data_IF_691844774246
#
_entry.id   IF_691844774246
#
_cell.length_a   1.000
_cell.length_b   1.000
_cell.length_c   1.000
_cell.angle_alpha   90.00
_cell.angle_beta   90.00
_cell.angle_gamma   90.00
#
_symmetry.space_group_name_H-M   'P 1'
#
loop_
_entity.id
_entity.type
_entity.pdbx_description
1 polymer ?
#
# COMPACT_ATOMS: atom_id res chain seq x y z
N UNK A 1 5.53 12.63 31.18
CA UNK A 1 3.47 13.47 31.21
C UNK A 1 3.44 12.72 29.99
N UNK A 2 2.82 11.42 29.41
CA UNK A 2 1.95 11.42 28.28
C UNK A 2 1.16 11.76 27.62
N UNK A 3 0.79 13.15 27.19
CA UNK A 3 -0.34 13.28 27.05
C UNK A 3 -1.05 12.90 25.80
N UNK A 4 -2.08 11.64 26.09
CA UNK A 4 -2.17 11.09 24.72
C UNK A 4 -2.86 12.40 23.47
N UNK A 5 -2.25 11.96 22.04
CA UNK A 5 -2.32 13.39 21.57
C UNK A 5 -4.11 13.42 21.06
N UNK A 6 -4.54 14.31 20.97
CA UNK A 6 -5.89 14.80 20.31
C UNK A 6 -6.02 14.30 19.63
N UNK A 7 -7.47 13.19 19.73
CA UNK A 7 -8.63 12.54 19.02
C UNK A 7 -8.50 13.25 17.49
N UNK A 8 -8.40 12.80 16.55
CA UNK A 8 -8.23 12.94 15.07
C UNK A 8 -10.10 12.40 14.62
N UNK A 9 -10.66 12.14 15.62
CA UNK A 9 -12.42 12.25 15.71
C UNK A 9 -13.07 13.08 14.91
N UNK A 10 -13.68 13.49 14.12
CA UNK A 10 -14.39 14.38 13.51
C UNK A 10 -15.46 14.35 14.08
N UNK A 11 -16.70 15.37 14.49
CA UNK A 11 -17.62 15.30 14.67
C UNK A 11 -18.67 14.74 14.08
N UNK A 12 -19.57 13.62 14.27
CA UNK A 12 -20.78 12.98 13.39
C UNK A 12 -19.95 11.63 12.94
N UNK A 13 -19.03 11.02 13.36
CA UNK A 13 -18.67 10.22 12.76
C UNK A 13 -19.09 8.69 13.91
N UNK A 14 -19.68 7.93 13.10
CA UNK A 14 -20.40 6.55 13.60
C UNK A 14 -19.35 5.81 13.68
N UNK A 15 -18.46 5.44 15.28
CA UNK A 15 -17.53 4.52 15.57
C UNK A 15 -18.65 2.87 14.95
N UNK A 16 -17.78 1.67 15.17
CA UNK A 16 -18.11 0.21 15.35
C UNK A 16 -18.13 -0.09 16.54
N UNK A 17 -19.12 -0.65 17.22
CA UNK A 17 -18.80 -1.19 18.57
C UNK A 17 -18.37 -2.42 18.13
N UNK A 18 -17.59 -2.50 19.16
CA UNK A 18 -16.96 -4.02 19.36
C UNK A 18 -17.46 -5.21 18.90
N UNK A 19 -18.40 -5.64 18.77
CA UNK A 19 -19.53 -7.10 18.34
C UNK A 19 -19.24 -6.46 16.62
N UNK A 20 -19.74 -5.25 16.36
CA UNK A 20 -19.81 -4.71 15.04
C UNK A 20 -18.09 -5.16 14.52
N UNK A 21 -16.90 -4.39 15.34
CA UNK A 21 -15.75 -5.07 14.87
C UNK A 21 -15.53 -6.34 14.27
N UNK A 22 -15.92 -7.41 15.45
CA UNK A 22 -15.85 -8.42 15.74
C UNK A 22 -16.48 -9.41 14.50
N UNK A 23 -17.56 -8.79 14.39
CA UNK A 23 -18.75 -9.34 12.99
C UNK A 23 -18.15 -9.07 11.82
N UNK A 24 -17.64 -8.08 11.04
CA UNK A 24 -17.02 -7.22 10.53
C UNK A 24 -15.74 -8.13 10.20
N UNK A 25 -14.74 -8.18 11.24
CA UNK A 25 -13.69 -9.02 10.79
C UNK A 25 -13.93 -10.59 10.76
N UNK A 26 -14.87 -10.90 10.95
CA UNK A 26 -14.91 -12.76 10.83
C UNK A 26 -15.85 -12.82 9.38
N UNK A 27 -16.34 -11.61 8.80
CA UNK A 27 -16.89 -11.88 7.59
C UNK A 27 -16.11 -11.92 6.43
N UNK A 28 -14.54 -11.17 7.41
CA UNK A 28 -13.68 -10.99 5.81
C UNK A 28 -12.67 -11.63 5.93
N UNK A 29 -12.54 -12.10 7.21
CA UNK A 29 -11.02 -13.50 7.39
C UNK A 29 -10.93 -14.42 6.38
N UNK A 30 -10.01 -14.92 5.89
CA UNK A 30 -10.03 -15.91 5.07
C UNK A 30 -10.87 -15.67 3.47
N UNK A 31 -11.56 -14.52 3.42
CA UNK A 31 -12.04 -14.31 1.67
C UNK A 31 -11.71 -13.05 1.46
N UNK A 32 -12.04 -11.49 2.37
CA UNK A 32 -12.03 -10.25 1.61
C UNK A 32 -11.21 -9.72 2.31
N UNK A 33 -10.44 -8.65 1.40
CA UNK A 33 -9.82 -7.68 1.87
C UNK A 33 -9.60 -6.60 2.75
N UNK A 34 -8.87 -6.25 3.76
CA UNK A 34 -6.94 -6.91 3.85
C UNK A 34 -7.47 -7.94 4.75
N UNK A 35 -7.80 -9.10 4.98
CA UNK A 35 -7.72 -10.02 5.73
C UNK A 35 -7.77 -11.38 5.21
N UNK A 36 -7.80 -11.66 3.62
CA UNK A 36 -7.74 -12.76 3.16
C UNK A 36 -7.04 -13.46 3.19
N UNK A 37 -6.01 -13.35 3.82
CA UNK A 37 -4.68 -14.90 4.12
C UNK A 37 -4.74 -15.15 5.63
N UNK A 38 -6.06 -14.45 6.49
CA UNK A 38 -5.70 -14.72 7.97
C UNK A 38 -6.92 -16.14 7.78
N UNK A 39 -6.84 -17.43 8.50
CA UNK A 39 -6.99 -18.46 9.17
C UNK A 39 -8.54 -17.98 9.91
N UNK A 40 -9.09 -18.91 10.11
CA UNK A 40 -10.46 -18.66 10.09
C UNK A 40 -10.40 -19.09 11.29
N UNK A 41 -9.28 -19.95 12.22
CA UNK A 41 -9.41 -20.23 13.86
C UNK A 41 -8.43 -19.15 14.39
N UNK A 42 -7.55 -18.78 13.57
CA UNK A 42 -7.17 -17.43 14.44
C UNK A 42 -7.46 -16.27 15.05
N UNK A 43 -8.69 -16.16 13.36
CA UNK A 43 -9.84 -14.97 13.82
C UNK A 43 -10.28 -15.24 14.86
N UNK A 44 -10.99 -16.34 15.01
CA UNK A 44 -11.58 -16.60 16.16
C UNK A 44 -11.21 -16.50 17.56
N UNK A 45 -9.74 -16.99 17.85
CA UNK A 45 -9.45 -17.12 19.15
C UNK A 45 -9.47 -15.54 19.29
N UNK A 46 -8.51 -14.51 18.15
CA UNK A 46 -8.71 -13.08 18.70
C UNK A 46 -9.67 -12.54 18.67
N UNK A 47 -10.56 -12.77 18.03
CA UNK A 47 -12.21 -12.20 18.62
C UNK A 47 -12.94 -12.50 19.40
N UNK A 48 -13.05 -14.05 20.04
CA UNK A 48 -13.39 -14.34 21.49
C UNK A 48 -12.13 -13.60 21.99
N UNK A 49 -10.91 -13.35 22.74
CA UNK A 49 -9.99 -12.79 23.09
C UNK A 49 -10.45 -11.42 23.48
N UNK A 50 -10.58 -10.12 22.41
CA UNK A 50 -11.02 -9.25 22.57
C UNK A 50 -12.24 -8.67 23.36
N UNK A 51 -11.62 -8.08 24.53
CA UNK A 51 -12.51 -7.06 25.61
C UNK A 51 -12.83 -5.34 25.07
N UNK A 52 -12.01 -5.46 24.24
CA UNK A 52 -12.26 -3.81 23.91
C UNK A 52 -12.01 -3.51 22.92
N UNK A 53 -11.82 -1.97 22.20
CA UNK A 53 -11.33 -1.40 20.36
C UNK A 53 -10.19 -0.97 20.93
N UNK A 54 -9.43 -0.90 22.27
CA UNK A 54 -7.94 -0.48 22.48
C UNK A 54 -7.16 -0.71 21.61
N UNK A 55 -6.63 0.01 20.80
CA UNK A 55 -5.38 -0.15 19.60
C UNK A 55 -4.26 -1.05 20.10
N UNK A 56 -3.77 -0.96 21.56
CA UNK A 56 -2.39 -1.55 22.16
C UNK A 56 -3.01 -3.16 22.63
N UNK A 57 -4.35 -3.30 22.95
CA UNK A 57 -5.31 -4.77 23.38
C UNK A 57 -5.31 -5.29 22.09
N UNK A 58 -5.90 -4.72 20.89
CA UNK A 58 -5.67 -5.37 19.39
C UNK A 58 -4.63 -5.94 18.92
N UNK A 59 -3.28 -4.45 19.14
CA UNK A 59 -2.21 -5.45 18.83
C UNK A 59 -1.62 -6.42 19.70
N UNK A 60 -1.88 -6.35 20.75
CA UNK A 60 -1.01 -7.64 21.66
C UNK A 60 -2.13 -8.57 21.47
N UNK A 61 -3.26 -9.00 21.16
CA UNK A 61 -3.70 -10.25 20.81
C UNK A 61 -3.58 -11.09 19.51
N UNK A 62 -3.65 -9.96 18.56
CA UNK A 62 -3.03 -10.53 17.25
C UNK A 62 -1.25 -10.56 16.97
N UNK A 63 -0.50 -10.12 18.15
CA UNK A 63 0.87 -10.84 18.50
C UNK A 63 1.00 -11.74 18.79
N UNK A 64 0.40 -12.18 19.92
CA UNK A 64 0.44 -13.71 19.92
C UNK A 64 0.14 -14.73 19.41
N UNK A 65 -0.76 -14.42 18.12
CA UNK A 65 -0.41 -15.38 16.95
C UNK A 65 0.39 -15.29 16.42
N UNK A 66 1.05 -14.21 15.97
CA UNK A 66 2.21 -13.81 15.04
C UNK A 66 3.34 -14.80 15.89
N UNK A 67 3.90 -14.37 16.82
CA UNK A 67 5.00 -14.81 17.71
C UNK A 67 4.73 -16.31 18.22
N UNK A 68 3.72 -16.77 18.01
CA UNK A 68 3.27 -18.19 17.90
C UNK A 68 3.56 -19.26 16.87
N UNK A 69 3.42 -18.82 15.74
CA UNK A 69 4.12 -19.29 14.14
C UNK A 69 5.53 -18.76 14.13
N UNK A 70 5.82 -17.79 14.89
CA UNK A 70 7.23 -17.43 14.75
C UNK A 70 7.84 -18.71 15.64
N UNK A 71 7.61 -18.51 16.91
CA UNK A 71 8.16 -19.79 17.46
C UNK A 71 8.01 -21.28 16.79
N UNK A 72 6.70 -21.50 16.04
CA UNK A 72 7.01 -22.91 15.46
C UNK A 72 7.67 -22.75 14.07
N UNK A 73 7.92 -21.75 13.75
CA UNK A 73 8.74 -22.09 12.51
C UNK A 73 10.41 -21.85 12.80
N UNK A 74 10.76 -21.22 13.79
CA UNK A 74 12.04 -21.40 14.56
C UNK A 74 12.25 -22.80 15.12
N UNK A 75 11.36 -23.58 15.24
CA UNK A 75 11.69 -24.68 15.74
C UNK A 75 12.05 -25.94 14.79
N UNK A 76 11.01 -25.40 13.64
CA UNK A 76 10.84 -26.27 12.45
C UNK A 76 11.98 -26.10 11.40
N UNK A 77 12.94 -25.15 11.76
CA UNK A 77 14.18 -24.00 11.36
C UNK A 77 14.79 -25.35 11.58
N UNK A 78 15.26 -25.51 12.84
CA UNK A 78 15.99 -26.35 14.01
C UNK A 78 15.96 -27.38 13.52
N UNK A 79 14.84 -28.09 12.95
CA UNK A 79 14.67 -29.40 12.61
C UNK A 79 14.83 -29.70 11.40
N UNK A 80 15.43 -29.21 10.46
CA UNK A 80 15.91 -28.73 9.22
C UNK A 80 14.43 -28.97 8.28
N UNK A 81 13.38 -28.52 8.45
CA UNK A 81 12.05 -28.23 7.95
C UNK A 81 12.35 -27.53 6.45
N UNK A 82 11.58 -28.24 5.66
CA UNK A 82 11.94 -27.44 3.69
C UNK A 82 11.69 -25.66 3.82
N UNK A 83 11.79 -25.50 2.85
CA UNK A 83 11.55 -24.16 2.88
C UNK A 83 10.05 -23.76 2.35
N UNK A 84 9.48 -24.63 1.87
CA UNK A 84 7.70 -24.71 1.82
C UNK A 84 6.97 -24.25 2.88
N UNK A 85 7.47 -24.82 3.65
CA UNK A 85 6.68 -25.38 5.21
C UNK A 85 7.47 -23.77 6.02
N UNK A 86 8.41 -23.34 6.29
CA UNK A 86 9.57 -22.58 6.62
C UNK A 86 8.68 -20.76 6.31
N UNK A 87 8.67 -20.77 4.70
CA UNK A 87 7.78 -19.89 3.79
C UNK A 87 6.16 -19.66 4.84
N UNK A 88 5.59 -20.70 4.50
CA UNK A 88 4.21 -20.61 5.20
C UNK A 88 4.05 -20.25 6.66
N UNK A 89 4.56 -21.00 7.54
CA UNK A 89 4.60 -20.93 8.85
C UNK A 89 5.00 -18.99 9.33
N UNK A 90 6.19 -18.49 8.67
CA UNK A 90 6.56 -17.12 8.90
C UNK A 90 5.95 -16.08 7.97
N UNK A 91 5.09 -16.90 6.68
CA UNK A 91 3.83 -15.86 6.10
C UNK A 91 2.82 -15.76 7.47
N UNK A 92 2.27 -16.70 8.05
CA UNK A 92 1.07 -16.57 9.01
C UNK A 92 1.54 -15.70 10.15
N UNK A 93 3.38 -16.14 10.92
CA UNK A 93 3.49 -14.84 11.75
C UNK A 93 3.51 -13.52 11.48
N UNK A 94 3.86 -13.25 10.10
CA UNK A 94 3.74 -12.06 9.04
C UNK A 94 2.55 -11.42 9.08
N UNK A 95 1.47 -12.00 8.78
CA UNK A 95 0.20 -12.11 8.47
C UNK A 95 -0.41 -11.45 9.73
N UNK A 96 -0.86 -12.17 10.81
CA UNK A 96 -1.11 -11.96 12.15
C UNK A 96 -0.58 -10.56 12.52
N UNK A 97 0.51 -10.27 12.39
CA UNK A 97 1.33 -9.17 13.49
C UNK A 97 0.77 -8.01 12.14
N UNK A 98 0.91 -7.97 10.80
CA UNK A 98 0.28 -7.25 10.14
C UNK A 98 -0.83 -6.32 10.23
N UNK A 99 -1.96 -7.62 10.58
CA UNK A 99 -3.54 -7.39 11.09
C UNK A 99 -3.26 -6.63 12.70
N UNK A 100 -2.29 -6.96 13.47
CA UNK A 100 -2.47 -6.57 14.89
C UNK A 100 -2.03 -4.70 14.33
N UNK A 101 -1.08 -4.30 13.18
CA UNK A 101 -0.71 -3.08 12.76
C UNK A 101 -2.05 -2.21 12.26
N UNK A 102 -2.56 -3.31 11.85
CA UNK A 102 -3.95 -2.32 11.23
C UNK A 102 -4.28 -1.37 11.62
N UNK A 103 -4.96 -0.09 11.14
CA UNK A 103 -4.37 0.29 9.71
C UNK A 103 -3.62 0.79 9.62
N UNK A 104 -2.57 1.14 10.65
CA UNK A 104 -1.28 2.08 11.04
C UNK A 104 -0.90 1.89 12.13
N UNK A 105 0.37 2.03 12.22
CA UNK A 105 0.81 1.81 13.83
C UNK A 105 0.96 3.08 14.65
N UNK A 106 -0.16 3.51 15.23
CA UNK A 106 -0.45 4.74 15.26
C UNK A 106 -0.40 5.05 17.12
N UNK A 107 0.13 3.60 17.74
CA UNK A 107 -0.21 3.43 19.21
C UNK A 107 1.61 2.27 19.47
N UNK A 108 1.84 2.57 20.75
CA UNK A 108 2.86 2.07 21.23
C UNK A 108 3.00 0.31 20.76
N UNK A 109 2.15 -0.36 20.76
CA UNK A 109 1.47 -1.81 20.56
C UNK A 109 1.50 -1.95 19.09
N UNK A 110 0.61 -1.07 18.21
CA UNK A 110 0.45 -1.00 17.03
C UNK A 110 2.27 -0.40 16.31
N UNK A 111 3.10 -0.38 17.11
CA UNK A 111 4.27 0.09 16.46
C UNK A 111 5.30 -1.06 16.62
N UNK A 112 5.02 -1.83 17.96
CA UNK A 112 5.40 -3.06 17.94
C UNK A 112 5.19 -4.39 16.97
N UNK A 113 3.27 -4.11 16.96
CA UNK A 113 3.32 -5.05 15.84
C UNK A 113 3.75 -4.79 14.80
N UNK A 114 3.96 -4.08 14.19
CA UNK A 114 4.64 -3.38 12.87
C UNK A 114 5.97 -3.90 12.84
N UNK A 115 6.75 -3.89 13.72
CA UNK A 115 8.19 -4.36 14.12
C UNK A 115 8.41 -6.11 13.75
N UNK A 116 7.84 -6.26 14.66
CA UNK A 116 7.37 -7.65 14.37
C UNK A 116 7.35 -8.32 13.26
N UNK A 117 5.85 -7.67 12.50
CA UNK A 117 5.58 -8.15 11.00
C UNK A 117 6.96 -7.99 10.31
N UNK A 118 7.62 -7.13 10.46
CA UNK A 118 8.74 -6.97 9.15
C UNK A 118 9.84 -7.94 9.31
N UNK A 119 9.99 -8.43 10.70
CA UNK A 119 10.92 -9.59 10.95
C UNK A 119 10.67 -10.80 10.43
N UNK A 120 9.06 -10.49 10.64
CA UNK A 120 8.48 -12.09 10.00
C UNK A 120 8.32 -12.34 8.60
N UNK A 121 8.31 -11.07 8.20
CA UNK A 121 8.07 -11.13 6.37
C UNK A 121 9.80 -11.41 5.91
N UNK A 122 10.82 -10.97 6.30
CA UNK A 122 12.19 -11.38 6.23
C UNK A 122 12.35 -12.49 7.01
N UNK A 123 11.82 -13.59 7.23
CA UNK A 123 12.29 -14.39 7.91
C UNK A 123 11.58 -15.65 6.55
N UNK A 124 10.14 -15.36 6.04
CA UNK A 124 9.36 -15.62 5.41
C UNK A 124 10.31 -15.20 3.84
N UNK A 125 10.52 -14.06 4.51
CA UNK A 125 11.40 -14.08 2.49
C UNK A 125 12.31 -14.97 1.92
N UNK A 126 13.45 -15.50 3.02
CA UNK A 126 15.06 -16.35 2.89
C UNK A 126 14.09 -17.38 2.25
N UNK A 127 12.89 -18.25 2.00
CA UNK A 127 12.16 -19.22 1.51
C UNK A 127 11.75 -18.78 0.02
N UNK A 128 11.51 -17.35 -0.22
CA UNK A 128 10.99 -17.03 -1.52
C UNK A 128 11.86 -17.81 -2.76
N UNK A 129 10.26 -18.19 -4.16
CA UNK A 129 11.31 -18.25 -5.16
C UNK A 129 10.13 -17.69 -5.87
N UNK A 130 10.65 -17.12 -7.07
CA UNK A 130 12.59 -16.29 -6.99
C UNK A 130 12.81 -15.55 -5.61
N UNK A 131 14.40 -15.40 -5.28
CA UNK A 131 14.43 -15.14 -4.44
C UNK A 131 14.00 -13.72 -4.35
N UNK A 132 13.75 -13.43 -3.21
CA UNK A 132 13.64 -11.76 -2.44
C UNK A 132 14.96 -10.79 -2.59
N UNK A 133 15.17 -10.10 -2.84
CA UNK A 133 16.74 -9.60 -2.67
C UNK A 133 15.74 -8.14 -1.56
N UNK A 134 16.38 -7.85 -0.16
CA UNK A 134 16.67 -6.86 0.62
C UNK A 134 17.42 -5.44 0.17
N UNK A 135 16.83 -4.32 -0.44
CA UNK A 135 17.77 -3.39 -1.65
C UNK A 135 17.60 -2.14 -0.03
N UNK A 136 18.97 -2.04 0.02
CA UNK A 136 19.13 -0.44 0.70
C UNK A 136 19.82 0.37 0.03
N UNK A 137 19.04 1.64 -0.25
CA UNK A 137 19.63 2.85 -1.08
C UNK A 137 19.92 4.11 -0.08
N UNK A 138 20.95 4.58 -0.31
CA UNK A 138 21.38 5.68 0.77
C UNK A 138 20.37 6.93 0.21
N UNK A 139 20.01 7.80 0.93
CA UNK A 139 19.31 8.66 1.08
C UNK A 139 19.39 10.45 1.83
N UNK A 140 20.05 10.89 1.67
CA UNK A 140 20.05 12.33 2.42
C UNK A 140 20.59 12.63 4.03
N UNK A 141 21.80 11.25 4.21
CA UNK A 141 21.82 10.86 5.58
C UNK A 141 21.28 9.50 6.46
N UNK A 142 19.87 9.54 5.58
CA UNK A 142 18.78 8.34 5.88
C UNK A 142 18.95 7.34 4.64
N UNK A 143 18.00 6.21 5.03
CA UNK A 143 18.00 4.95 4.18
C UNK A 143 16.44 4.50 3.82
N UNK A 144 16.69 4.22 2.24
CA UNK A 144 15.14 3.95 2.03
C UNK A 144 15.67 1.95 1.41
N UNK A 145 14.66 1.40 1.66
CA UNK A 145 14.60 -0.07 2.35
C UNK A 145 13.20 -0.80 0.61
N UNK A 146 13.56 -1.28 0.39
CA UNK A 146 12.70 -1.80 -0.93
C UNK A 146 13.18 -3.23 -0.75
N UNK A 147 12.35 -4.04 -1.63
CA UNK A 147 12.47 -5.16 -2.08
C UNK A 147 12.31 -5.37 -3.62
N UNK A 148 13.37 -6.26 -3.95
CA UNK A 148 13.60 -6.56 -5.58
C UNK A 148 13.60 -8.15 -5.71
N UNK A 149 12.92 -8.51 -6.88
CA UNK A 149 12.37 -9.62 -7.33
C UNK A 149 12.64 -10.01 -9.00
N UNK A 150 13.44 -10.59 -9.08
CA UNK A 150 13.50 -10.66 -10.63
C UNK A 150 12.88 -12.17 -11.11
N UNK A 151 12.35 -11.94 -12.24
CA UNK A 151 11.85 -12.80 -13.41
C UNK A 151 13.46 -14.23 -13.45
N UNK A 152 12.41 -15.38 -13.37
CA UNK A 152 13.22 -16.65 -13.68
C UNK A 152 13.83 -16.31 -15.16
N UNK A 153 14.81 -16.39 -15.96
CA UNK A 153 15.52 -17.07 -17.23
C UNK A 153 15.50 -15.81 -17.97
N UNK A 154 15.14 -14.31 -17.76
CA UNK A 154 14.87 -13.00 -18.35
C UNK A 154 16.27 -12.54 -18.16
N UNK A 155 16.98 -12.30 -19.17
CA UNK A 155 18.39 -11.34 -19.17
C UNK A 155 17.63 -9.76 -18.86
N UNK A 156 18.28 -9.26 -17.83
CA UNK A 156 18.08 -7.73 -17.91
C UNK A 156 16.36 -7.30 -17.91
N UNK A 157 15.68 -8.23 -17.31
CA UNK A 157 14.40 -7.57 -17.28
C UNK A 157 13.75 -5.99 -17.45
N UNK A 158 13.07 -5.45 -17.92
CA UNK A 158 12.01 -4.09 -17.92
C UNK A 158 11.85 -4.56 -16.32
N UNK A 159 11.64 -2.94 -15.53
CA UNK A 159 11.60 -2.53 -14.12
C UNK A 159 10.14 -2.02 -13.94
N UNK A 160 9.40 -2.93 -12.76
CA UNK A 160 8.22 -1.73 -12.61
C UNK A 160 8.58 -1.31 -10.98
N UNK A 161 8.35 -0.63 -10.91
CA UNK A 161 8.91 -0.14 -9.39
C UNK A 161 7.52 1.04 -8.74
N UNK A 162 6.81 -0.07 -7.45
CA UNK A 162 5.60 -0.26 -7.34
C UNK A 162 5.26 -0.07 -5.52
N UNK A 163 4.61 0.68 -5.56
CA UNK A 163 3.86 0.67 -3.84
C UNK A 163 2.61 0.82 -4.30
N UNK A 164 2.03 0.53 -2.34
CA UNK A 164 0.49 0.77 -2.29
C UNK A 164 0.35 2.08 -1.53
N UNK A 165 -0.87 2.18 -0.64
CA UNK A 165 -1.36 3.22 0.14
C UNK A 165 -0.95 3.58 1.50
N UNK A 166 -1.66 4.27 2.15
CA UNK A 166 -1.71 4.53 3.30
C UNK A 166 -0.99 2.96 4.80
N UNK A 167 -2.11 1.97 4.03
CA UNK A 167 -2.40 0.91 4.82
C UNK A 167 -1.87 -0.70 3.97
N UNK A 168 -1.12 -0.44 2.64
CA UNK A 168 -0.50 -1.37 1.66
C UNK A 168 0.67 -0.90 1.24
N UNK A 169 1.83 -1.64 2.66
CA UNK A 169 2.89 -1.58 2.73
C UNK A 169 3.69 -2.58 1.31
N UNK A 170 5.09 -2.25 1.42
CA UNK A 170 5.92 -3.17 0.65
C UNK A 170 5.79 -4.75 0.81
N UNK A 171 5.62 -5.74 1.97
CA UNK A 171 5.40 -6.61 2.68
C UNK A 171 4.08 -7.25 1.67
N UNK A 172 3.23 -6.09 2.24
CA UNK A 172 1.65 -6.35 1.95
C UNK A 172 1.68 -6.53 -0.07
N UNK A 173 2.49 -6.03 -0.69
CA UNK A 173 2.59 -6.12 -2.39
C UNK A 173 2.98 -7.54 -2.68
N UNK A 174 2.98 -8.47 -2.11
CA UNK A 174 3.99 -9.72 -2.71
C UNK A 174 2.98 -10.61 -3.99
N UNK A 175 1.71 -10.58 -3.83
CA UNK A 175 0.85 -11.00 -4.92
C UNK A 175 1.07 -9.96 -5.82
N UNK A 176 0.61 -8.61 -6.03
CA UNK A 176 1.20 -7.68 -7.26
C UNK A 176 2.48 -7.92 -7.50
N UNK A 177 3.79 -8.10 -6.58
CA UNK A 177 4.87 -8.75 -7.24
C UNK A 177 5.22 -9.97 -8.07
N UNK A 178 4.33 -10.54 -7.85
CA UNK A 178 4.25 -12.09 -8.51
C UNK A 178 3.62 -12.23 -9.54
N UNK A 179 2.57 -11.44 -9.68
CA UNK A 179 1.86 -10.88 -11.26
C UNK A 179 2.50 -10.27 -12.17
N UNK A 180 3.47 -9.35 -11.40
CA UNK A 180 4.70 -8.81 -12.11
C UNK A 180 5.97 -9.58 -12.67
N UNK A 181 6.44 -10.40 -11.74
CA UNK A 181 7.52 -10.95 -12.33
C UNK A 181 7.11 -12.24 -13.31
N UNK A 182 5.66 -13.22 -13.01
CA UNK A 182 4.69 -13.83 -13.59
C UNK A 182 4.88 -13.54 -15.07
N UNK A 183 4.58 -11.69 -15.32
CA UNK A 183 4.91 -11.80 -16.75
C UNK A 183 6.04 -10.95 -17.34
N UNK A 184 6.97 -11.53 -16.87
CA UNK A 184 8.44 -11.68 -17.65
C UNK A 184 9.47 -10.16 -16.91
N UNK A 185 8.73 -9.31 -15.94
CA UNK A 185 9.45 -8.29 -15.43
C UNK A 185 9.90 -8.15 -14.18
N UNK A 186 10.97 -7.63 -13.73
CA UNK A 186 11.26 -7.14 -12.51
C UNK A 186 10.56 -6.13 -11.70
N UNK A 187 10.71 -6.70 -10.42
CA UNK A 187 9.53 -6.03 -9.39
C UNK A 187 10.19 -5.19 -8.66
N UNK A 188 10.67 -3.90 -8.38
CA UNK A 188 10.83 -3.44 -7.46
C UNK A 188 9.86 -2.80 -6.42
N UNK A 189 9.46 -3.43 -5.36
CA UNK A 189 8.35 -3.26 -3.95
C UNK A 189 9.00 -1.92 -3.44
N UNK A 190 8.36 -0.84 -3.44
CA UNK A 190 9.05 0.54 -1.80
C UNK A 190 7.74 0.64 -1.43
N UNK A 191 8.03 1.11 -0.32
CA UNK A 191 7.28 2.26 0.45
C UNK A 191 7.29 3.49 -0.11
N UNK A 192 5.75 4.18 -0.26
CA UNK A 192 5.43 5.56 -0.29
C UNK A 192 6.09 6.76 0.55
N UNK A 193 6.47 7.60 0.29
CA UNK A 193 6.57 8.56 1.29
C UNK A 193 5.90 8.46 2.55
N UNK A 194 6.08 8.39 3.89
CA UNK A 194 4.53 8.61 5.15
C UNK A 194 4.54 7.44 5.10
N UNK A 195 5.04 6.05 4.69
CA UNK A 195 4.52 4.89 4.56
C UNK A 195 5.74 3.54 4.94
N UNK A 196 5.03 3.07 5.90
CA UNK A 196 6.71 1.59 6.49
C UNK A 196 7.62 2.11 6.63
N UNK A 197 9.00 1.37 5.89
CA UNK A 197 10.13 2.01 6.08
C UNK A 197 11.03 3.50 5.28
N UNK A 198 9.62 4.14 4.55
CA UNK A 198 10.23 4.91 4.06
C UNK A 198 10.47 6.08 5.05
N UNK A 199 11.92 6.79 5.06
CA UNK A 199 11.77 7.95 6.33
C UNK A 199 11.62 9.28 5.94
N UNK A 200 11.09 9.59 5.29
CA UNK A 200 10.06 11.07 4.96
C UNK A 200 8.63 11.33 4.72
N UNK A 201 8.34 11.75 5.63
CA UNK A 201 6.74 12.32 5.48
C UNK A 201 5.91 12.24 3.88
N UNK A 202 4.75 12.41 3.76
CA UNK A 202 3.86 12.22 2.30
C UNK A 202 3.93 13.71 2.18
N UNK A 203 3.87 14.26 3.04
CA UNK A 203 3.49 16.38 2.54
C UNK A 203 5.11 17.03 1.83
N UNK A 204 6.40 16.48 2.65
CA UNK A 204 7.17 17.23 2.39
C UNK A 204 8.20 17.33 1.46
N UNK A 205 8.82 18.12 1.04
CA UNK A 205 9.71 18.74 0.10
C UNK A 205 10.95 17.42 -0.62
N UNK A 206 11.10 16.69 0.29
CA UNK A 206 12.04 15.21 0.16
C UNK A 206 11.15 14.11 -0.48
N UNK A 207 9.51 14.45 -0.54
CA UNK A 207 9.05 12.90 -0.75
C UNK A 207 9.25 11.99 -2.18
N UNK A 208 9.05 13.31 -3.46
CA UNK A 208 9.21 13.41 -4.47
C UNK A 208 10.61 12.39 -4.92
N UNK A 209 12.00 13.00 -4.04
CA UNK A 209 13.63 12.53 -4.41
C UNK A 209 13.59 11.17 -3.85
N UNK A 210 12.83 10.56 -2.89
CA UNK A 210 12.90 9.51 -2.21
C UNK A 210 12.61 8.26 -3.65
N UNK A 211 11.64 8.86 -4.62
CA UNK A 211 11.17 8.24 -6.00
C UNK A 211 12.11 8.55 -7.19
N UNK A 212 13.02 9.16 -7.14
CA UNK A 212 14.23 9.23 -7.80
C UNK A 212 15.66 9.00 -7.49
N UNK A 213 15.98 8.85 -6.22
CA UNK A 213 16.86 8.12 -5.77
C UNK A 213 16.34 6.28 -5.86
N UNK A 214 15.84 5.89 -5.96
CA UNK A 214 15.06 4.27 -6.62
C UNK A 214 15.51 4.37 -8.29
N UNK A 215 15.05 5.05 -8.90
CA UNK A 215 15.15 5.26 -10.07
C UNK A 215 16.91 5.68 -10.80
N UNK A 216 17.34 6.12 -9.68
CA UNK A 216 18.86 6.21 -9.76
C UNK A 216 19.63 5.19 -9.39
N UNK A 217 19.08 4.57 -8.28
CA UNK A 217 19.63 2.81 -8.50
C UNK A 217 19.21 1.86 -9.36
N UNK A 218 18.39 1.91 -9.86
CA UNK A 218 18.07 1.24 -10.90
C UNK A 218 18.90 0.72 -11.90
N UNK A 219 19.40 2.37 -12.50
CA UNK A 219 20.30 2.27 -13.62
C UNK A 219 21.49 1.74 -12.93
N UNK A 220 21.90 1.81 -11.75
CA UNK A 220 23.12 1.53 -11.36
C UNK A 220 23.25 -0.22 -11.82
N UNK A 221 21.86 -1.15 -11.92
CA UNK A 221 22.03 -2.36 -11.48
C UNK A 221 22.72 -3.35 -13.09
N UNK A 222 23.11 -3.96 -13.30
CA UNK A 222 24.05 -4.18 -14.86
C UNK A 222 22.84 -5.92 -15.28
N UNK A 223 21.84 -6.15 -13.81
CA UNK A 223 21.32 -7.18 -13.93
C UNK A 223 19.62 -6.77 -13.91
N UNK A 224 19.26 -5.63 -14.55
CA UNK A 224 18.14 -5.38 -14.70
C UNK A 224 18.36 -4.33 -16.24
N UNK A 225 17.03 -3.51 -16.63
CA UNK A 225 17.45 -2.92 -17.42
C UNK A 225 16.56 -1.24 -17.46
N UNK A 226 17.15 -0.69 -16.57
CA UNK A 226 16.81 0.59 -16.57
C UNK A 226 16.05 1.68 -17.40
N UNK A 227 16.67 1.29 -18.25
CA UNK A 227 15.94 2.33 -19.54
C UNK A 227 14.76 2.04 -19.90
N UNK A 228 13.56 0.80 -19.36
CA UNK A 228 13.21 0.63 -19.36
C UNK A 228 12.21 0.35 -18.11
N UNK A 229 11.91 1.26 -17.45
CA UNK A 229 11.51 1.55 -16.08
C UNK A 229 9.72 1.98 -16.23
N UNK A 230 8.99 1.51 -15.72
CA UNK A 230 7.40 1.99 -15.40
C UNK A 230 7.24 1.73 -14.11
N UNK A 231 6.43 2.77 -13.80
CA UNK A 231 5.50 2.80 -12.24
C UNK A 231 4.42 2.63 -12.11
N UNK A 232 3.91 2.29 -10.74
CA UNK A 232 2.53 1.67 -10.13
C UNK A 232 2.21 2.11 -8.73
N UNK A 233 1.44 3.28 -8.82
CA UNK A 233 1.44 3.59 -7.32
C UNK A 233 -0.49 2.91 -7.11
N UNK A 234 -0.56 2.93 -5.56
CA UNK A 234 -2.08 2.06 -5.48
C UNK A 234 -2.12 3.17 -4.31
N UNK A 235 -3.88 3.59 -4.43
CA UNK A 235 -4.56 4.13 -3.31
C UNK A 235 -4.41 5.42 -3.20
N UNK A 236 -3.95 6.20 -1.81
CA UNK A 236 -3.47 7.71 -1.97
C UNK A 236 -1.79 7.30 -2.21
N UNK A 237 -1.13 6.16 -2.51
CA UNK A 237 0.03 6.35 -3.34
C UNK A 237 0.21 6.86 -4.64
N UNK A 238 -1.13 6.55 -5.64
CA UNK A 238 -1.40 6.87 -6.86
C UNK A 238 -1.09 8.30 -7.53
N UNK A 239 -1.35 8.93 -6.08
CA UNK A 239 -0.68 10.77 -6.44
C UNK A 239 0.39 10.84 -7.01
N UNK A 240 1.16 9.85 -5.95
CA UNK A 240 3.11 9.61 -6.82
C UNK A 240 3.05 9.43 -8.03
N UNK A 241 2.52 8.69 -8.34
CA UNK A 241 2.49 8.00 -9.37
C UNK A 241 1.96 8.72 -10.96
N UNK A 242 0.74 9.71 -10.63
CA UNK A 242 0.59 10.54 -11.55
C UNK A 242 1.69 11.71 -11.69
N UNK A 243 2.12 12.25 -10.22
CA UNK A 243 2.65 13.02 -10.46
C UNK A 243 4.43 12.80 -11.03
N UNK A 244 4.78 11.64 -10.97
CA UNK A 244 5.94 11.21 -11.71
C UNK A 244 5.72 11.04 -13.07
N UNK A 245 4.82 10.80 -13.52
CA UNK A 245 4.35 11.13 -15.13
C UNK A 245 4.65 11.85 -15.58
N UNK A 246 4.45 13.06 -15.01
CA UNK A 246 4.87 14.85 -15.35
C UNK A 246 6.41 14.81 -15.47
N UNK A 247 6.82 15.10 -13.65
CA UNK A 247 8.01 15.45 -13.36
C UNK A 247 9.38 14.52 -14.03
N UNK A 248 9.00 12.87 -13.50
CA UNK A 248 10.00 12.18 -14.40
C UNK A 248 9.53 11.48 -15.44
N UNK A 249 9.11 12.73 -16.43
CA UNK A 249 8.58 11.63 -17.98
C UNK A 249 9.77 10.90 -18.94
N UNK A 250 10.52 11.75 -18.87
CA UNK A 250 12.06 11.33 -19.25
C UNK A 250 12.90 10.14 -18.56
N UNK A 251 12.47 10.07 -17.49
CA UNK A 251 12.75 8.88 -16.72
C UNK A 251 11.47 7.38 -16.55
N UNK A 252 10.69 7.60 -16.96
CA UNK A 252 9.72 6.20 -17.28
C UNK A 252 8.92 5.99 -18.52
N UNK A 253 8.81 4.65 -19.21
CA UNK A 253 8.09 4.40 -19.74
C UNK A 253 6.78 4.32 -19.58
N UNK A 254 6.03 4.22 -18.34
CA UNK A 254 4.44 3.94 -18.04
C UNK A 254 4.57 4.65 -16.77
N UNK A 255 3.16 5.17 -16.15
CA UNK A 255 2.74 5.50 -15.07
C UNK A 255 1.67 4.88 -14.77
N UNK A 256 1.34 3.62 -13.83
CA UNK A 256 -0.33 3.55 -13.11
C UNK A 256 -0.68 4.40 -12.13
N UNK A 257 -2.01 5.44 -12.41
CA UNK A 257 -2.25 5.66 -11.31
C UNK A 257 -3.70 4.84 -10.93
N UNK A 258 -3.82 4.39 -9.73
CA UNK A 258 -4.82 3.23 -9.40
C UNK A 258 -5.35 3.54 -8.05
N UNK A 259 -6.60 3.68 -8.64
CA UNK A 259 -7.66 4.26 -6.82
C UNK A 259 -7.22 5.49 -6.01
N UNK A 260 -6.48 6.36 -6.60
CA UNK A 260 -5.94 7.53 -5.77
C UNK A 260 -6.76 8.75 -6.11
N UNK A 261 -6.25 10.06 -5.91
CA UNK A 261 -6.30 11.41 -6.12
C UNK A 261 -5.59 12.26 -6.95
N UNK A 262 -6.00 13.12 -7.52
CA UNK A 262 -5.08 14.23 -8.45
C UNK A 262 -5.33 15.79 -7.72
N UNK A 263 -6.72 16.12 -7.55
CA UNK A 263 -7.56 17.24 -7.04
C UNK A 263 -8.59 17.18 -6.09
N UNK A 264 -9.69 16.46 -6.69
CA UNK A 264 -11.08 16.57 -6.54
C UNK A 264 -11.32 15.54 -5.21
N UNK A 265 -10.27 14.59 -4.94
CA UNK A 265 -10.28 13.81 -3.42
C UNK A 265 -8.86 14.73 -2.87
N UNK A 266 -8.83 15.54 -3.18
CA UNK A 266 -8.06 16.47 -2.00
C UNK A 266 -8.88 17.32 -1.22
N UNK A 267 -9.97 17.63 -1.91
CA UNK A 267 -11.19 19.33 -1.85
C UNK A 267 -11.64 18.41 -0.04
N UNK A 268 -11.91 19.66 0.64
CA UNK A 268 -13.01 19.39 1.73
C UNK A 268 -13.69 18.84 1.75
N UNK A 269 -14.51 19.24 0.42
CA UNK A 269 -15.98 18.65 0.01
C UNK A 269 -16.35 17.28 0.00
N UNK A 270 -15.35 16.74 -0.27
CA UNK A 270 -14.93 14.96 -1.02
C UNK A 270 -14.47 14.66 0.81
N UNK A 271 -13.57 15.13 1.31
CA UNK A 271 -12.57 14.46 2.18
C UNK A 271 -13.18 14.40 3.67
N UNK A 272 -14.43 15.17 3.94
CA UNK A 272 -15.42 15.73 5.27
C UNK A 272 -16.14 14.40 4.77
N UNK A 273 -16.96 14.18 4.14
CA UNK A 273 -17.73 12.89 3.88
C UNK A 273 -16.85 12.13 3.61
N UNK A 274 -15.58 11.77 3.11
CA UNK A 274 -15.01 10.28 3.38
C UNK A 274 -14.67 9.95 4.84
N UNK A 275 -14.10 11.03 5.95
CA UNK A 275 -13.72 11.01 6.81
C UNK A 275 -14.78 10.30 7.83
N UNK A 276 -16.47 11.25 7.56
CA UNK A 276 -17.21 10.80 8.36
C UNK A 276 -18.45 9.50 8.46
N UNK A 277 -18.67 9.42 6.87
CA UNK A 277 -19.65 8.47 5.94
C UNK A 277 -19.27 7.76 5.63
N UNK A 278 -18.10 8.17 4.17
CA UNK A 278 -18.06 7.18 2.96
C UNK A 278 -17.03 6.46 3.64
N UNK A 279 -15.72 6.59 4.67
CA UNK A 279 -14.79 5.72 4.93
C UNK A 279 -15.08 4.55 6.18
N UNK A 280 -16.97 4.15 5.79
CA UNK A 280 -17.02 3.39 6.54
C UNK A 280 -16.91 1.81 6.21
N UNK A 281 -15.89 1.49 5.16
CA UNK A 281 -15.70 0.49 3.97
C UNK A 281 -13.90 0.15 5.29
N UNK A 282 -13.53 0.42 6.14
CA UNK A 282 -12.14 0.43 6.94
C UNK A 282 -13.13 -0.32 8.12
N UNK A 283 -12.46 -1.22 8.76
CA UNK A 283 -12.48 -2.44 10.09
C UNK A 283 -12.87 -1.46 10.91
N UNK A 284 -12.20 -0.16 11.69
CA UNK A 284 -12.82 0.44 12.53
C UNK A 284 -13.12 1.52 12.17
N UNK A 285 -13.82 1.54 11.12
CA UNK A 285 -14.86 3.37 10.64
C UNK A 285 -13.90 3.90 10.01
N UNK A 286 -14.62 4.62 9.70
CA UNK A 286 -14.21 6.41 8.79
C UNK A 286 -12.99 7.14 9.61
N UNK A 287 -13.44 7.25 11.23
CA UNK A 287 -12.16 7.64 11.34
C UNK A 287 -10.74 7.28 11.52
N UNK A 288 -10.61 5.85 10.95
CA UNK A 288 -9.20 5.04 10.73
C UNK A 288 -8.59 5.32 10.18
N UNK A 289 -9.22 5.68 8.97
CA UNK A 289 -8.72 5.97 7.38
C UNK A 289 -8.04 7.59 7.42
N UNK A 290 -8.72 8.16 8.23
CA UNK A 290 -7.80 9.91 8.98
C UNK A 290 -7.07 9.55 9.81
N UNK A 291 -6.70 8.32 11.19
CA UNK A 291 -5.86 7.87 10.96
C UNK A 291 -4.35 7.79 10.71
N UNK A 292 -4.73 6.61 9.21
CA UNK A 292 -3.71 6.00 8.47
C UNK A 292 -3.13 7.34 7.93
N UNK A 293 -4.49 8.13 7.32
CA UNK A 293 -3.82 9.15 6.21
C UNK A 293 -3.16 10.01 6.96
N UNK A 294 -3.30 10.22 8.28
CA UNK A 294 -2.57 11.30 9.39
C UNK A 294 -1.24 11.36 9.57
N UNK A 295 -1.27 10.03 9.76
CA UNK A 295 0.28 9.34 9.78
C UNK A 295 0.94 9.44 8.77
N UNK A 296 0.67 9.13 7.68
CA UNK A 296 1.03 9.75 6.22
C UNK A 296 1.67 10.90 6.30
N UNK A 297 0.87 12.10 6.02
CA UNK A 297 1.34 13.54 6.34
C UNK A 297 1.98 13.71 7.59
N UNK A 298 1.51 13.45 9.13
CA UNK A 298 2.45 14.14 10.03
C UNK A 298 1.50 14.79 10.82
N UNK A 299 0.09 14.62 10.20
CA UNK A 299 -1.12 15.37 10.72
C UNK A 299 -1.15 15.13 11.97
N UNK A 300 -2.19 16.19 12.97
CA UNK A 300 -2.61 15.12 14.05
C UNK A 300 -3.66 15.85 13.93
N UNK A 301 -4.92 16.47 13.46
CA UNK A 301 -5.75 16.62 13.32
C UNK A 301 -6.66 17.36 11.92
N UNK A 302 -7.65 16.99 12.08
CA UNK A 302 -8.47 16.94 10.56
C UNK A 302 -8.04 18.49 9.61
N UNK A 303 -8.37 18.97 10.35
CA UNK A 303 -8.02 20.77 9.91
C UNK A 303 -6.41 20.80 9.02
N UNK A 304 -5.69 20.11 10.38
CA UNK A 304 -4.05 20.21 9.67
C UNK A 304 -3.83 19.14 8.40
N UNK A 305 -4.85 18.30 8.66
CA UNK A 305 -4.91 17.48 7.25
C UNK A 305 -5.31 17.99 6.14
N UNK A 306 -6.29 18.85 6.17
CA UNK A 306 -6.91 18.97 4.98
C UNK A 306 -5.63 20.51 4.85
N UNK A 307 -5.44 21.11 5.55
CA UNK A 307 -4.46 22.32 4.73
C UNK A 307 -2.96 21.40 4.14
N UNK A 308 -2.76 20.19 4.55
CA UNK A 308 -1.42 19.97 4.64
C UNK A 308 -2.27 19.12 2.78
N UNK A 309 -2.80 18.83 2.43
CA UNK A 309 -3.61 18.07 1.15
C UNK A 309 -4.04 18.83 0.23
N UNK A 310 -4.28 20.28 0.34
CA UNK A 310 -4.56 21.12 -0.39
C UNK A 310 -3.61 21.40 -1.29
N UNK A 311 -2.32 21.08 -0.41
CA UNK A 311 -1.04 21.93 -1.09
C UNK A 311 -0.96 20.70 -2.33
N UNK A 312 -1.65 19.54 -2.54
CA UNK A 312 -1.25 18.41 -3.50
C UNK A 312 -1.95 18.41 -4.82
N UNK A 313 -2.63 19.16 -5.10
CA UNK A 313 -3.31 19.19 -6.22
C UNK A 313 -2.32 19.20 -7.55
N UNK A 314 -2.40 18.34 -8.33
CA UNK A 314 -1.78 18.71 -9.60
C UNK A 314 -2.49 19.32 -10.46
N UNK A 315 -3.87 19.77 -10.47
CA UNK A 315 -4.55 20.72 -11.28
C UNK A 315 -3.64 22.27 -10.87
N UNK A 316 -4.03 22.06 -9.54
CA UNK A 316 -3.49 23.75 -9.32
C UNK A 316 -2.12 23.82 -8.88
N UNK A 317 -1.47 22.87 -9.04
CA UNK A 317 -0.05 23.06 -9.82
C UNK A 317 0.94 23.22 -10.94
N UNK A 318 -0.83 23.33 -11.87
CA UNK A 318 -0.76 23.38 -13.64
C UNK A 318 0.02 22.08 -13.82
N UNK A 319 0.34 20.77 -13.20
CA UNK A 319 0.58 19.82 -14.10
C UNK A 319 -0.19 19.24 -15.15
N UNK A 320 -1.18 19.29 -14.92
CA UNK A 320 -1.78 18.41 -15.61
C UNK A 320 -2.04 18.61 -17.21
N UNK A 321 -1.81 19.92 -17.09
CA UNK A 321 -1.34 20.60 -18.91
C UNK A 321 -0.13 20.31 -19.73
N UNK A 322 0.67 19.70 -18.73
CA UNK A 322 2.14 20.06 -19.22
C UNK A 322 2.03 17.79 -19.94
N UNK A 323 3.45 17.99 -20.72
CA UNK A 323 3.30 16.50 -21.33
C UNK A 323 3.91 15.88 -20.36
N UNK A 324 3.00 14.30 -20.48
CA UNK A 324 3.33 13.48 -19.26
C UNK A 324 3.89 12.09 -20.12
N UNK A 325 4.93 11.19 -19.77
CA UNK A 325 4.94 10.05 -19.85
C UNK A 325 3.47 8.80 -20.29
N UNK A 326 3.38 8.04 -20.57
CA UNK A 326 1.55 6.87 -21.00
C UNK A 326 1.39 6.82 -19.42
N UNK A 327 0.05 7.43 -19.44
CA UNK A 327 -0.32 7.46 -18.02
C UNK A 327 -2.04 6.84 -18.00
N UNK A 328 -2.14 5.42 -17.40
CA UNK A 328 -2.97 4.55 -16.91
C UNK A 328 -3.89 4.81 -15.62
N UNK A 329 -5.30 5.57 -15.98
CA UNK A 329 -5.78 5.68 -14.92
C UNK A 329 -6.51 4.27 -15.00
N UNK A 330 -6.74 4.03 -13.32
CA UNK A 330 -7.72 2.74 -13.03
C UNK A 330 -8.36 2.83 -11.64
N UNK A 331 -9.42 2.60 -11.96
CA UNK A 331 -10.82 2.53 -10.63
C UNK A 331 -12.00 2.02 -10.84
N UNK A 332 -12.43 1.92 -9.53
CA UNK A 332 -14.21 1.89 -10.12
C UNK A 332 -15.07 3.10 -10.06
N UNK A 333 -16.36 2.95 -10.34
CA UNK A 333 -17.17 4.26 -10.37
C UNK A 333 -17.85 4.56 -9.26
N UNK A 334 -17.83 3.56 -7.84
CA UNK A 334 -18.63 3.26 -6.65
C UNK A 334 -17.24 3.56 -5.42
N UNK A 335 -15.68 4.01 -5.90
CA UNK A 335 -15.12 4.06 -4.83
C UNK A 335 -15.47 5.43 -4.15
N UNK A 336 -15.39 4.88 -2.84
CA UNK A 336 -15.70 5.72 -1.64
C UNK A 336 -14.33 6.10 -0.92
N UNK A 337 -13.23 6.21 -1.33
CA UNK A 337 -12.06 6.35 -0.79
C UNK A 337 -11.37 7.70 -1.76
N UNK A 338 -12.04 7.68 -3.16
CA UNK A 338 -10.92 8.69 -4.06
C UNK A 338 -12.00 8.71 -5.37
N UNK A 339 -12.40 9.87 -5.50
CA UNK A 339 -13.19 9.78 -6.55
C UNK A 339 -13.31 9.60 -8.32
N UNK A 340 -13.74 9.19 -8.60
CA UNK A 340 -13.57 8.68 -10.17
C UNK A 340 -13.44 10.23 -10.92
N UNK A 341 -13.93 10.95 -10.36
CA UNK A 341 -13.69 12.48 -11.52
C UNK A 341 -12.38 12.62 -11.44
N UNK A 342 -11.70 12.00 -10.42
CA UNK A 342 -9.83 12.41 -11.32
C UNK A 342 -9.06 11.89 -11.67
N UNK A 343 -9.88 10.80 -12.56
CA UNK A 343 -9.51 9.81 -13.67
C UNK A 343 -9.88 11.04 -14.65
N UNK A 344 -11.45 11.23 -14.75
CA UNK A 344 -11.84 11.84 -15.63
C UNK A 344 -10.95 13.04 -15.81
N UNK A 345 -10.20 14.07 -14.72
CA UNK A 345 -9.79 15.04 -15.09
C UNK A 345 -8.23 15.07 -15.47
N UNK A 346 -7.77 13.65 -15.55
CA UNK A 346 -6.48 13.23 -15.87
C UNK A 346 -6.89 13.50 -17.31
N UNK A 347 -7.81 12.61 -18.46
CA UNK A 347 -8.01 12.55 -19.25
C UNK A 347 -8.98 13.90 -20.22
N UNK A 348 -8.80 14.62 -19.46
CA UNK A 348 -9.86 15.94 -19.78
C UNK A 348 -8.09 17.23 -20.38
N UNK A 349 -7.08 16.43 -19.82
CA UNK A 349 -5.89 17.69 -19.61
C UNK A 349 -5.07 17.07 -20.15
N UNK A 350 -4.06 17.80 -21.12
CA UNK A 350 -2.69 17.53 -21.35
C UNK A 350 -2.23 16.43 -22.71
N UNK A 351 -1.24 15.53 -22.64
CA UNK A 351 -1.15 14.52 -23.66
C UNK A 351 -2.57 13.42 -23.26
N UNK A 352 -2.96 13.18 -24.44
CA UNK A 352 -3.84 11.83 -24.27
C UNK A 352 -3.75 10.56 -23.26
N UNK A 353 -4.28 9.94 -22.75
CA UNK A 353 -4.27 8.99 -21.21
C UNK A 353 -4.85 7.80 -21.69
N UNK A 354 -4.74 6.83 -20.92
CA UNK A 354 -5.63 5.90 -21.00
C UNK A 354 -6.46 5.65 -19.99
N UNK A 355 -7.81 4.95 -19.78
CA UNK A 355 -7.99 4.32 -18.17
C UNK A 355 -8.58 2.96 -18.79
N UNK A 356 -8.73 2.39 -17.38
CA UNK A 356 -9.80 1.28 -17.11
C UNK A 356 -10.40 1.72 -15.99
N UNK A 357 -12.51 2.07 -16.32
CA UNK A 357 -12.71 2.08 -14.99
C UNK A 357 -13.90 1.24 -15.14
N UNK A 358 -14.18 0.74 -13.59
CA UNK A 358 -14.82 -0.76 -13.77
C UNK A 358 -16.32 0.10 -13.17
N UNK A 359 -17.69 -0.36 -13.62
CA UNK A 359 -18.36 0.22 -13.62
C UNK A 359 -19.50 0.05 -12.39
N UNK A 360 -19.02 -1.08 -11.43
CA UNK A 360 -19.71 -1.79 -10.36
C UNK A 360 -18.37 -2.05 -9.49
N UNK A 361 -17.22 -1.23 -9.62
CA UNK A 361 -15.85 -1.53 -8.77
C UNK A 361 -16.07 -0.41 -7.79
N UNK A 362 -15.66 -0.88 -6.62
CA UNK A 362 -15.45 -0.21 -5.62
C UNK A 362 -13.83 0.33 -5.55
N UNK A 363 -13.26 0.57 -4.38
CA UNK A 363 -12.09 1.30 -4.39
C UNK A 363 -11.03 0.74 -4.91
N UNK A 364 -10.08 1.09 -6.09
CA UNK A 364 -9.30 0.37 -7.02
C UNK A 364 -10.09 -0.38 -7.82
N UNK A 365 -11.15 -0.24 -7.96
CA UNK A 365 -11.72 -1.26 -9.21
C UNK A 365 -12.33 -2.28 -8.44
N UNK A 366 -12.11 -2.86 -7.33
CA UNK A 366 -12.52 -4.26 -7.04
C UNK A 366 -13.74 -4.40 -7.35
N UNK A 367 -14.06 -5.23 -7.37
CA UNK A 367 -15.63 -5.67 -7.86
C UNK A 367 -16.20 -6.80 -7.03
N UNK A 368 -17.14 -6.92 -6.47
CA UNK A 368 -17.28 -8.19 -5.19
C UNK A 368 -17.56 -9.56 -6.72
N UNK A 369 -17.52 -10.55 -6.24
CA UNK A 369 -17.26 -11.73 -7.31
C UNK A 369 -16.43 -11.50 -8.27
N UNK A 370 -15.42 -10.49 -8.57
CA UNK A 370 -14.46 -10.65 -9.46
C UNK A 370 -13.33 -11.74 -9.15
N UNK A 371 -11.94 -12.45 -9.64
CA UNK A 371 -10.90 -12.75 -9.24
C UNK A 371 -9.77 -11.47 -8.40
N UNK A 372 -9.36 -11.91 -7.45
CA UNK A 372 -8.58 -10.93 -7.03
C UNK A 372 -7.18 -10.38 -7.77
N UNK A 373 -7.42 -11.14 -8.88
CA UNK A 373 -5.55 -10.87 -9.58
C UNK A 373 -6.22 -9.98 -10.62
N UNK A 374 -7.76 -10.05 -11.30
CA UNK A 374 -7.86 -9.29 -12.36
C UNK A 374 -7.36 -8.38 -12.87
N UNK A 375 -7.57 -7.10 -11.80
CA UNK A 375 -7.28 -5.87 -11.74
C UNK A 375 -5.67 -5.71 -12.03
N UNK A 376 -5.00 -6.71 -11.60
CA UNK A 376 -3.51 -6.41 -11.39
C UNK A 376 -2.42 -7.27 -12.66
N UNK A 377 -3.68 -7.99 -13.37
CA UNK A 377 -3.23 -8.86 -14.57
C UNK A 377 -3.84 -7.98 -15.64
N UNK A 378 -4.33 -7.09 -15.77
CA UNK A 378 -4.95 -5.81 -16.36
C UNK A 378 -3.59 -4.72 -16.39
N UNK A 379 -3.51 -4.14 -15.54
CA UNK A 379 -2.48 -3.36 -15.32
C UNK A 379 -1.16 -3.89 -15.72
N UNK A 380 -0.85 -5.40 -15.42
CA UNK A 380 0.35 -5.62 -15.47
C UNK A 380 0.58 -5.61 -16.95
N UNK A 381 -0.03 -6.20 -17.99
CA UNK A 381 -0.26 -6.39 -19.37
C UNK A 381 -0.44 -4.69 -20.24
N UNK A 382 -0.86 -3.61 -19.39
CA UNK A 382 -0.66 -2.43 -19.95
C UNK A 382 0.77 -1.91 -19.71
N UNK A 383 1.40 -1.99 -18.93
CA UNK A 383 2.87 -1.59 -18.41
C UNK A 383 3.42 -2.55 -19.36
N UNK A 384 3.89 -4.66 -19.42
CA UNK A 384 4.39 -4.74 -20.30
C UNK A 384 4.35 -4.39 -21.57
N UNK A 385 3.03 -3.63 -22.70
CA UNK A 385 3.12 -2.86 -23.42
C UNK A 385 3.67 -1.85 -23.89
N UNK A 386 3.91 -0.68 -22.54
CA UNK A 386 4.76 0.20 -22.46
C UNK A 386 5.91 0.19 -22.12
N UNK A 387 6.32 -0.99 -21.63
CA UNK A 387 8.08 -1.52 -21.22
C UNK A 387 8.70 -2.15 -22.50
N UNK A 388 8.06 -2.21 -23.59
CA UNK A 388 8.57 -2.98 -24.95
C UNK A 388 8.65 -2.11 -25.73
N UNK A 389 8.50 -0.92 -25.48
CA UNK A 389 8.86 0.31 -26.51
C UNK A 389 10.37 0.87 -26.43
#
# INVERSE_FOLDING_TARGET
MNANPPSMQPKGTRERTLDEVKAEFMRRAGRLNPFEDIKREDAERVMNALTSLDKDHWAEEWCKIGLGYEAQGDARAKAGAGAAELEELYMHAFDACRVGRYPSPVSPGKLEAYKHSLRMFRKAAKHFTPPLEVVEVPFEGKTLTGYLQLPPGVAKPAVVMHWGGVDGWKEDRLRIAKTIVGAGMASLTVDMPGSGENPVLYGEPAAERTYTAWMDHVLTRSDLDGSRLGVWGGSFGAYWAARLAYTARARIKGAVFHGGNVHFGFQKEWLLPAFTTGGATYLFGAASLLDARGRAMGTKTMEEFFAAVSKLSLKDMGLLDQPSAPLLGVNGKLDDQAPIADVYLLLEHGSPKSARVYPDGHHMGRTPGQPADHIAETIVEWLKAQLAR
#
